data_IF_997930455965
#
_entry.id   IF_997930455965
#
_cell.length_a   1.000
_cell.length_b   1.000
_cell.length_c   1.000
_cell.angle_alpha   90.00
_cell.angle_beta   90.00
_cell.angle_gamma   90.00
#
_symmetry.space_group_name_H-M   'P 1'
#
loop_
_entity.id
_entity.type
_entity.pdbx_description
1 polymer ?
#
# COMPACT_ATOMS: atom_id res chain seq x y z
N UNK A 1 -3.95 -11.74 7.67
CA UNK A 1 -2.87 -12.94 7.30
C UNK A 1 -1.63 -12.79 7.84
N UNK A 2 -0.88 -13.67 8.61
CA UNK A 2 0.42 -13.45 8.71
C UNK A 2 1.08 -13.94 7.55
N UNK A 3 1.77 -12.60 6.77
CA UNK A 3 2.91 -13.12 5.71
C UNK A 3 3.83 -13.11 6.01
N UNK A 4 4.29 -14.61 6.43
CA UNK A 4 5.84 -14.75 6.50
C UNK A 4 6.71 -13.92 5.90
N UNK A 5 7.14 -12.76 6.31
CA UNK A 5 7.88 -11.36 5.70
C UNK A 5 9.17 -12.37 5.67
N UNK A 6 9.87 -13.61 6.19
CA UNK A 6 11.16 -14.04 6.08
C UNK A 6 11.15 -14.56 4.60
N UNK A 7 9.87 -14.77 3.83
CA UNK A 7 10.14 -15.63 2.52
C UNK A 7 9.64 -14.65 1.67
N UNK A 8 10.22 -13.42 1.84
CA UNK A 8 9.37 -12.46 0.86
C UNK A 8 10.61 -11.81 0.31
N UNK A 9 10.85 -11.48 -1.00
CA UNK A 9 11.65 -10.59 -1.71
C UNK A 9 11.46 -9.19 -2.66
N UNK A 10 11.89 -8.37 -2.33
CA UNK A 10 11.72 -7.59 -3.76
C UNK A 10 11.92 -7.18 -4.83
N UNK A 11 12.12 -7.36 -6.01
CA UNK A 11 12.56 -7.25 -6.75
C UNK A 11 12.22 -5.97 -8.06
N UNK A 12 13.13 -5.53 -8.97
CA UNK A 12 12.99 -4.66 -9.88
C UNK A 12 13.88 -5.02 -11.09
N UNK A 13 13.56 -4.43 -12.57
CA UNK A 13 14.37 -4.90 -13.56
C UNK A 13 14.25 -3.55 -14.20
N UNK A 14 15.76 -3.46 -15.17
CA UNK A 14 16.18 -2.63 -15.96
C UNK A 14 16.00 -3.27 -17.44
N UNK A 15 15.57 -2.14 -18.31
CA UNK A 15 15.36 -2.99 -19.84
C UNK A 15 15.61 -1.72 -20.88
N UNK A 16 16.30 -2.28 -22.42
CA UNK A 16 16.39 -1.37 -23.21
C UNK A 16 15.03 -0.46 -23.59
N UNK A 17 14.04 -1.28 -23.29
CA UNK A 17 12.73 -0.58 -23.56
C UNK A 17 11.54 -0.79 -23.00
N UNK A 18 10.44 -0.58 -22.89
CA UNK A 18 8.93 -1.36 -22.66
C UNK A 18 8.52 -2.25 -23.00
N UNK A 19 8.61 -2.40 -24.32
CA UNK A 19 7.90 -3.80 -25.06
C UNK A 19 9.63 -5.49 -25.02
N UNK A 20 8.84 -5.97 -24.65
CA UNK A 20 9.96 -7.41 -24.10
C UNK A 20 10.05 -7.59 -25.74
N UNK A 21 9.27 -8.05 -26.72
CA UNK A 21 9.67 -8.56 -27.97
C UNK A 21 10.90 -7.80 -28.79
N UNK A 22 10.67 -6.60 -28.97
CA UNK A 22 12.35 -5.73 -29.40
C UNK A 22 13.28 -5.17 -27.86
N UNK A 23 13.05 -5.51 -27.03
CA UNK A 23 13.64 -5.05 -26.04
C UNK A 23 14.25 -6.21 -25.22
N UNK A 24 15.67 -5.29 -24.66
CA UNK A 24 16.83 -6.83 -23.63
C UNK A 24 16.16 -6.55 -22.21
N UNK A 25 16.55 -6.87 -21.37
CA UNK A 25 16.75 -6.58 -19.76
C UNK A 25 18.31 -6.83 -20.03
N UNK A 26 18.45 -5.53 -19.04
CA UNK A 26 19.65 -4.79 -18.79
C UNK A 26 20.25 -5.31 -17.16
N UNK A 27 19.42 -5.11 -16.03
CA UNK A 27 19.34 -5.54 -15.00
C UNK A 27 18.07 -6.34 -14.42
N UNK A 28 18.61 -7.21 -14.01
CA UNK A 28 17.56 -7.95 -12.54
C UNK A 28 18.12 -7.44 -11.05
N UNK A 29 17.58 -6.77 -10.29
CA UNK A 29 18.11 -6.61 -9.51
C UNK A 29 17.15 -7.09 -7.72
N UNK A 30 17.15 -7.58 -6.95
CA UNK A 30 16.26 -7.76 -5.59
C UNK A 30 16.89 -7.58 -4.43
N UNK A 31 15.90 -7.03 -3.45
CA UNK A 31 16.38 -6.98 -1.88
C UNK A 31 15.72 -7.91 -1.17
N UNK A 32 16.45 -8.25 -0.14
CA UNK A 32 15.72 -9.16 0.99
C UNK A 32 15.26 -8.19 1.72
N UNK A 33 14.45 -8.87 3.04
CA UNK A 33 13.97 -7.90 4.23
C UNK A 33 14.70 -7.56 5.19
N UNK A 34 15.73 -8.10 4.79
CA UNK A 34 16.97 -7.35 6.04
C UNK A 34 17.64 -6.09 5.27
N UNK A 35 17.29 -5.89 3.60
CA UNK A 35 18.13 -4.80 3.12
C UNK A 35 19.09 -5.04 1.77
N UNK A 36 19.73 -6.83 2.28
CA UNK A 36 20.38 -7.14 0.74
C UNK A 36 20.35 -7.44 -0.32
N UNK A 37 21.38 -6.30 -1.05
CA UNK A 37 20.57 -6.19 -2.63
C UNK A 37 21.92 -7.20 -3.26
N UNK A 38 20.64 -8.26 -3.98
CA UNK A 38 21.71 -9.02 -5.12
C UNK A 38 21.31 -8.18 -6.54
N UNK A 39 22.28 -8.22 -7.45
CA UNK A 39 22.14 -7.62 -8.55
C UNK A 39 22.68 -8.75 -9.56
N UNK A 40 22.11 -9.14 -11.21
CA UNK A 40 22.65 -9.61 -12.52
C UNK A 40 22.63 -8.70 -13.11
N UNK A 41 23.71 -7.93 -14.06
CA UNK A 41 23.97 -7.43 -14.82
C UNK A 41 24.24 -8.42 -16.35
N UNK A 42 23.26 -7.83 -17.09
CA UNK A 42 23.96 -7.97 -18.76
C UNK A 42 24.80 -7.62 -19.46
N UNK A 43 26.50 -8.26 -19.05
CA UNK A 43 27.43 -7.17 -19.36
C UNK A 43 27.96 -6.87 -20.61
N UNK A 44 27.35 -8.32 -21.79
CA UNK A 44 27.51 -8.21 -23.34
C UNK A 44 26.37 -7.75 -24.05
N UNK A 45 25.20 -7.53 -23.85
CA UNK A 45 23.75 -7.27 -24.48
C UNK A 45 23.17 -8.64 -25.03
N UNK A 46 23.84 -10.02 -24.43
CA UNK A 46 23.46 -11.22 -25.23
C UNK A 46 23.06 -12.23 -23.74
N UNK A 47 23.75 -11.91 -22.56
CA UNK A 47 23.70 -12.54 -21.64
C UNK A 47 21.96 -13.08 -21.05
N UNK A 48 21.37 -12.05 -21.75
CA UNK A 48 20.06 -12.14 -20.67
C UNK A 48 19.87 -13.22 -20.55
N UNK A 49 19.60 -14.26 -21.31
CA UNK A 49 18.77 -15.48 -20.87
C UNK A 49 19.56 -15.55 -19.62
N UNK A 50 20.88 -15.96 -19.19
CA UNK A 50 21.61 -16.51 -18.05
C UNK A 50 21.69 -15.47 -16.63
N UNK A 51 21.41 -14.09 -17.21
CA UNK A 51 20.69 -13.43 -15.61
C UNK A 51 19.37 -13.53 -15.28
N UNK A 52 18.32 -13.91 -16.61
CA UNK A 52 17.12 -14.42 -15.94
C UNK A 52 16.92 -15.73 -15.37
N UNK A 53 17.84 -16.77 -15.94
CA UNK A 53 17.76 -18.06 -15.29
C UNK A 53 18.10 -17.90 -14.15
N UNK A 54 19.41 -17.02 -13.59
CA UNK A 54 20.22 -16.96 -12.31
C UNK A 54 19.30 -16.27 -11.26
N UNK A 55 18.21 -15.13 -12.09
CA UNK A 55 17.27 -14.66 -10.87
C UNK A 55 16.21 -15.71 -10.69
N UNK A 56 15.72 -16.73 -11.51
CA UNK A 56 14.67 -17.81 -11.24
C UNK A 56 15.22 -18.75 -10.18
N UNK A 57 16.67 -19.05 -10.45
CA UNK A 57 17.78 -20.27 -9.60
C UNK A 57 17.24 -19.32 -7.59
N UNK A 58 17.60 -18.20 -7.96
CA UNK A 58 17.76 -17.17 -6.76
C UNK A 58 16.47 -17.44 -5.81
N UNK A 59 15.13 -16.69 -6.45
CA UNK A 59 13.77 -16.86 -6.07
C UNK A 59 13.16 -17.81 -6.01
N UNK A 60 13.75 -19.47 -5.51
CA UNK A 60 13.16 -20.54 -5.51
C UNK A 60 12.85 -20.64 -3.70
N UNK A 61 13.46 -19.89 -2.96
CA UNK A 61 13.44 -20.42 -1.75
C UNK A 61 12.29 -19.57 -0.87
N UNK A 62 11.56 -18.34 -1.83
CA UNK A 62 10.66 -16.84 -1.40
C UNK A 62 9.46 -17.62 -2.18
N UNK A 63 8.35 -17.34 -1.22
CA UNK A 63 6.89 -17.40 -1.57
C UNK A 63 6.89 -15.87 -1.99
N UNK A 64 6.75 -15.20 -1.51
CA UNK A 64 6.24 -13.59 -1.78
C UNK A 64 7.12 -12.84 -2.89
N UNK A 65 6.87 -12.35 -4.03
CA UNK A 65 7.42 -11.39 -4.99
C UNK A 65 6.46 -9.96 -4.81
N UNK A 66 7.80 -8.75 -4.14
CA UNK A 66 7.12 -7.68 -4.36
C UNK A 66 7.86 -6.29 -5.09
N UNK A 67 7.20 -5.71 -5.68
CA UNK A 67 7.42 -4.95 -7.08
C UNK A 67 6.56 -3.42 -6.27
N UNK A 68 7.51 -2.63 -7.44
CA UNK A 68 6.28 -1.50 -7.63
C UNK A 68 6.30 -1.28 -9.34
N UNK A 69 4.62 -1.47 -9.55
CA UNK A 69 3.83 -1.47 -10.65
C UNK A 69 4.33 -2.40 -11.54
N UNK A 70 4.91 -3.44 -10.99
CA UNK A 70 5.68 -5.06 -11.51
C UNK A 70 4.04 -5.63 -12.34
N UNK A 71 3.15 -6.27 -11.46
CA UNK A 71 2.12 -6.39 -12.18
C UNK A 71 1.86 -6.09 -14.04
N UNK A 72 2.26 -5.03 -13.77
CA UNK A 72 1.72 -4.21 -15.32
C UNK A 72 3.22 -4.16 -16.25
N UNK A 73 4.81 -3.91 -15.98
CA UNK A 73 5.74 -4.66 -16.47
C UNK A 73 6.88 -5.11 -16.09
N UNK A 74 7.43 -5.23 -15.09
CA UNK A 74 8.50 -6.33 -14.90
C UNK A 74 7.81 -7.71 -15.07
N UNK A 75 6.42 -8.14 -14.34
CA UNK A 75 6.30 -9.91 -14.26
C UNK A 75 6.18 -10.28 -15.85
N UNK A 76 4.54 -9.09 -16.65
CA UNK A 76 4.89 -9.47 -17.84
C UNK A 76 5.73 -9.73 -18.59
N UNK A 77 7.12 -8.77 -18.69
CA UNK A 77 8.29 -8.45 -19.64
C UNK A 77 9.05 -9.83 -19.21
N UNK A 78 9.15 -10.28 -18.17
CA UNK A 78 10.38 -11.57 -17.63
C UNK A 78 9.24 -13.08 -18.30
N UNK A 79 7.99 -12.77 -18.07
CA UNK A 79 7.25 -14.16 -18.53
C UNK A 79 7.29 -14.16 -19.94
N UNK A 80 7.15 -13.19 -20.65
CA UNK A 80 7.62 -12.81 -21.88
C UNK A 80 9.18 -13.66 -22.61
N UNK A 81 9.97 -13.14 -21.51
CA UNK A 81 11.35 -13.62 -21.92
C UNK A 81 11.79 -15.06 -21.70
N UNK A 82 11.22 -15.45 -20.18
CA UNK A 82 11.06 -17.11 -20.31
C UNK A 82 10.23 -17.47 -21.11
N UNK A 83 9.33 -17.32 -22.08
CA UNK A 83 8.57 -17.97 -23.36
C UNK A 83 9.83 -18.24 -24.47
N UNK A 84 10.18 -16.69 -24.76
CA UNK A 84 11.43 -16.06 -26.06
C UNK A 84 12.62 -17.76 -25.88
N UNK A 85 13.01 -17.62 -24.63
CA UNK A 85 14.06 -18.19 -24.19
C UNK A 85 14.03 -19.63 -23.72
N UNK A 86 12.86 -20.38 -24.21
CA UNK A 86 12.27 -21.40 -23.64
C UNK A 86 12.99 -22.25 -22.35
N UNK A 87 12.77 -21.03 -21.35
CA UNK A 87 13.12 -21.72 -19.96
C UNK A 87 11.80 -22.03 -19.18
N UNK A 88 12.04 -23.12 -18.42
CA UNK A 88 11.23 -23.97 -17.92
C UNK A 88 10.42 -23.63 -16.71
N UNK A 89 10.00 -22.23 -16.11
CA UNK A 89 9.49 -21.67 -15.26
C UNK A 89 8.11 -20.55 -15.24
N UNK A 90 7.74 -20.64 -14.39
CA UNK A 90 6.23 -19.97 -14.10
C UNK A 90 6.62 -18.62 -13.10
N UNK A 91 5.94 -17.71 -12.72
CA UNK A 91 5.68 -17.13 -11.37
C UNK A 91 4.89 -17.33 -10.84
N UNK A 92 3.36 -18.07 -11.09
CA UNK A 92 2.49 -18.69 -11.07
C UNK A 92 2.50 -18.73 -9.09
N UNK A 93 3.20 -19.66 -9.06
CA UNK A 93 3.80 -20.08 -7.42
C UNK A 93 3.68 -19.38 -6.51
N UNK A 94 4.05 -17.53 -6.88
CA UNK A 94 4.48 -16.91 -5.91
C UNK A 94 3.38 -15.83 -6.05
N UNK A 95 3.08 -15.61 -4.58
CA UNK A 95 2.27 -14.49 -3.97
C UNK A 95 2.96 -13.18 -4.62
N UNK A 96 2.25 -12.37 -5.55
CA UNK A 96 2.87 -10.83 -5.85
C UNK A 96 1.97 -10.22 -4.69
N UNK A 97 2.68 -9.16 -4.56
CA UNK A 97 2.25 -8.08 -3.68
C UNK A 97 2.87 -6.82 -4.30
N UNK A 98 1.79 -6.29 -5.58
CA UNK A 98 2.40 -4.75 -5.83
C UNK A 98 2.06 -3.97 -5.08
N UNK A 99 2.79 -3.21 -4.52
CA UNK A 99 2.47 -2.06 -3.90
C UNK A 99 2.06 -0.80 -4.61
N UNK A 100 2.33 -0.36 -5.71
CA UNK A 100 1.50 0.24 -6.38
C UNK A 100 0.44 0.42 -6.20
N UNK A 101 -0.52 -0.93 -6.66
CA UNK A 101 -1.81 -0.97 -6.91
C UNK A 101 -2.75 -0.97 -5.15
N UNK A 102 -1.77 -2.06 -4.19
CA UNK A 102 -2.00 -1.81 -2.90
C UNK A 102 -2.07 -0.41 -2.84
N UNK A 103 -1.23 0.65 -2.23
CA UNK A 103 -1.13 1.66 -1.32
C UNK A 103 -1.59 2.89 -2.57
N UNK A 104 -1.97 2.55 -3.72
CA UNK A 104 -2.79 4.24 -4.49
C UNK A 104 -4.18 4.29 -3.73
N UNK A 105 -4.72 3.93 -3.12
CA UNK A 105 -6.07 4.08 -2.93
C UNK A 105 -5.72 5.25 -1.26
N UNK A 106 -4.41 5.33 -1.18
CA UNK A 106 -4.16 6.17 0.00
C UNK A 106 -3.55 7.83 -0.64
N UNK A 107 -2.97 7.67 -1.46
CA UNK A 107 -2.46 9.20 -2.35
C UNK A 107 -2.88 10.21 -1.75
N UNK A 108 -4.45 10.37 -1.87
CA UNK A 108 -4.50 11.43 -1.25
C UNK A 108 -4.58 11.68 0.70
N UNK A 109 -4.46 10.54 1.40
CA UNK A 109 -4.31 10.67 2.65
C UNK A 109 -2.87 11.55 2.84
N UNK A 110 -2.02 11.42 1.97
CA UNK A 110 -0.50 11.27 1.77
C UNK A 110 -0.12 13.02 0.98
N UNK A 111 -1.00 13.43 0.62
CA UNK A 111 -1.31 14.77 0.16
C UNK A 111 -0.29 14.62 -1.02
N UNK A 112 -0.16 13.18 -1.88
CA UNK A 112 0.24 13.38 -2.88
C UNK A 112 -0.48 14.03 -4.30
N UNK A 113 0.25 14.64 -5.09
CA UNK A 113 -0.47 15.00 -6.62
C UNK A 113 0.43 14.06 -7.60
N UNK A 114 1.05 13.18 -7.50
CA UNK A 114 1.52 12.23 -8.31
C UNK A 114 1.57 10.40 -7.20
N UNK A 115 1.41 9.23 -7.95
CA UNK A 115 1.71 8.32 -7.41
C UNK A 115 2.70 7.72 -8.18
N UNK A 116 3.84 7.96 -7.94
CA UNK A 116 5.47 7.24 -8.51
C UNK A 116 6.27 7.00 -7.07
N UNK A 117 6.94 5.75 -7.15
CA UNK A 117 7.91 5.22 -6.18
C UNK A 117 8.66 7.03 -5.76
N UNK A 118 9.23 7.54 -6.50
CA UNK A 118 9.72 8.32 -5.85
C UNK A 118 8.90 9.51 -5.14
N UNK A 119 7.79 9.83 -5.56
CA UNK A 119 7.27 10.60 -4.53
C UNK A 119 6.45 9.79 -3.13
N UNK A 120 6.75 8.33 -3.25
CA UNK A 120 6.81 7.89 -1.88
C UNK A 120 7.81 7.89 -1.25
N UNK A 121 9.03 7.72 -1.52
CA UNK A 121 10.30 7.75 -1.13
C UNK A 121 10.36 9.55 -0.47
N UNK A 122 9.81 10.39 -1.29
CA UNK A 122 10.33 11.74 -0.82
C UNK A 122 9.19 12.30 0.02
N UNK A 123 7.94 11.53 0.28
CA UNK A 123 6.84 11.33 1.52
C UNK A 123 7.85 10.70 2.67
N UNK A 124 8.33 9.69 2.75
CA UNK A 124 9.26 8.85 3.50
C UNK A 124 10.55 9.75 4.07
N UNK A 125 10.88 10.85 3.72
CA UNK A 125 12.37 11.65 3.91
C UNK A 125 13.18 11.45 3.25
N UNK A 126 13.12 9.57 2.08
CA UNK A 126 14.27 9.21 1.49
C UNK A 126 14.37 10.73 0.46
N UNK A 127 16.02 11.11 0.23
CA UNK A 127 16.16 12.44 -0.85
C UNK A 127 16.97 11.24 -1.74
N UNK A 128 16.55 11.42 -3.17
CA UNK A 128 16.98 10.61 -4.19
C UNK A 128 18.56 11.82 -5.15
N UNK A 129 19.34 11.32 -4.73
CA UNK A 129 20.87 12.12 -5.48
C UNK A 129 20.51 11.83 -6.84
N UNK A 130 19.94 10.66 -7.62
CA UNK A 130 20.27 10.43 -9.22
C UNK A 130 18.86 10.88 -9.67
N UNK A 131 19.18 11.26 -10.67
CA UNK A 131 18.06 11.96 -11.72
C UNK A 131 17.61 11.36 -13.41
N UNK A 132 18.47 10.15 -13.27
CA UNK A 132 18.42 9.40 -14.42
C UNK A 132 17.14 9.11 -14.76
N UNK A 133 16.91 8.95 -15.97
CA UNK A 133 15.72 8.95 -16.26
C UNK A 133 16.01 7.29 -17.26
N UNK A 134 14.51 6.79 -17.51
CA UNK A 134 14.54 5.74 -18.50
C UNK A 134 15.49 5.56 -19.21
N UNK A 135 15.06 7.03 -20.49
CA UNK A 135 15.68 6.98 -21.66
C UNK A 135 17.22 7.12 -21.59
N UNK A 136 17.63 8.41 -20.15
CA UNK A 136 18.97 7.90 -20.08
C UNK A 136 19.92 7.42 -19.88
N UNK A 137 18.93 5.82 -19.38
CA UNK A 137 19.57 4.60 -18.93
C UNK A 137 19.52 3.93 -19.65
N UNK A 138 18.57 3.80 -20.97
CA UNK A 138 18.89 2.90 -21.83
C UNK A 138 19.95 3.44 -23.10
N UNK A 139 20.30 4.74 -22.80
CA UNK A 139 21.32 5.21 -23.59
C UNK A 139 22.68 4.78 -23.00
N UNK A 140 22.67 5.03 -21.42
CA UNK A 140 24.07 4.46 -20.63
C UNK A 140 24.40 3.16 -20.75
N UNK A 141 23.28 2.42 -21.09
CA UNK A 141 23.78 1.10 -21.37
C UNK A 141 24.22 1.06 -22.95
N UNK A 142 23.10 1.57 -24.07
CA UNK A 142 24.42 1.68 -25.13
C UNK A 142 26.01 2.00 -25.56
N UNK A 143 25.73 3.16 -24.60
CA UNK A 143 27.09 3.81 -24.32
C UNK A 143 27.88 2.82 -23.98
N UNK A 144 27.74 1.87 -22.80
CA UNK A 144 28.45 0.87 -22.16
C UNK A 144 28.98 -0.63 -22.85
N UNK A 145 28.08 -1.00 -23.39
CA UNK A 145 28.05 -2.25 -24.61
C UNK A 145 28.80 -1.51 -25.83
N UNK A 146 29.13 0.13 -26.56
CA UNK A 146 29.94 0.08 -26.93
C UNK A 146 31.64 0.52 -27.14
N UNK A 147 31.71 0.98 -25.51
CA UNK A 147 32.79 1.95 -25.09
C UNK A 147 33.53 0.82 -23.93
N UNK A 148 32.77 0.43 -23.54
CA UNK A 148 32.78 -0.47 -21.91
C UNK A 148 33.41 0.49 -20.76
N UNK A 149 33.28 1.38 -20.67
CA UNK A 149 33.54 2.27 -19.72
C UNK A 149 32.80 1.70 -18.35
N UNK A 150 33.31 1.60 -17.58
CA UNK A 150 33.32 1.05 -15.76
C UNK A 150 31.74 1.79 -15.58
N UNK A 151 32.14 3.31 -15.56
CA UNK A 151 31.42 3.85 -14.60
C UNK A 151 29.74 4.13 -15.26
N UNK A 152 29.36 3.41 -16.47
CA UNK A 152 28.31 3.08 -17.19
C UNK A 152 27.61 2.16 -16.67
N UNK A 153 28.21 1.12 -16.21
CA UNK A 153 27.88 -0.08 -15.10
C UNK A 153 27.26 0.09 -14.03
N UNK A 154 28.52 0.87 -13.27
CA UNK A 154 28.24 1.41 -12.04
C UNK A 154 27.37 2.12 -12.03
N UNK A 155 26.86 2.92 -12.18
CA UNK A 155 25.64 4.03 -12.75
C UNK A 155 24.59 3.46 -12.98
N UNK A 156 23.89 2.59 -13.79
CA UNK A 156 23.31 1.40 -13.87
C UNK A 156 22.71 0.52 -12.81
N UNK A 157 23.79 -0.07 -12.03
CA UNK A 157 23.31 -1.02 -11.07
C UNK A 157 23.12 0.18 -9.97
N UNK A 158 23.71 1.24 -9.84
CA UNK A 158 23.31 1.81 -8.92
C UNK A 158 21.96 2.55 -8.70
N UNK A 159 21.83 2.78 -9.70
CA UNK A 159 19.79 3.60 -10.81
C UNK A 159 19.05 2.12 -9.84
N UNK A 160 19.38 0.79 -10.32
CA UNK A 160 18.30 -0.29 -9.91
C UNK A 160 18.15 -0.63 -8.14
N UNK A 161 19.88 -0.43 -7.57
CA UNK A 161 19.70 -0.64 -6.33
C UNK A 161 19.08 0.60 -5.52
N UNK A 162 19.57 1.82 -5.88
CA UNK A 162 18.44 2.70 -5.19
C UNK A 162 16.90 2.07 -5.58
N UNK A 163 16.30 1.55 -6.29
CA UNK A 163 15.17 1.47 -6.83
C UNK A 163 14.62 0.57 -5.74
N UNK A 164 15.76 -0.89 -5.17
CA UNK A 164 15.10 -1.78 -4.62
C UNK A 164 15.29 -1.31 -3.43
N UNK A 165 16.24 -0.45 -2.76
CA UNK A 165 16.06 0.04 -1.33
C UNK A 165 15.04 1.41 -1.30
N UNK A 166 14.52 2.00 -1.98
CA UNK A 166 13.20 2.81 -2.03
C UNK A 166 12.23 2.11 -1.80
N UNK A 167 12.10 0.88 -2.46
CA UNK A 167 11.02 0.09 -2.50
C UNK A 167 10.83 -0.74 -1.04
N UNK A 168 11.83 -1.30 -0.66
CA UNK A 168 12.25 -2.11 0.78
C UNK A 168 11.51 -1.12 1.80
N UNK A 169 12.06 0.61 1.73
CA UNK A 169 11.39 1.11 2.58
C UNK A 169 9.86 1.30 2.45
N UNK A 170 9.57 1.65 0.85
CA UNK A 170 8.44 1.74 0.87
C UNK A 170 7.01 1.13 1.31
N UNK A 171 7.90 -0.38 1.79
CA UNK A 171 7.00 -1.45 2.24
C UNK A 171 6.54 -1.09 3.24
N UNK A 172 7.00 -0.36 4.58
CA UNK A 172 6.47 0.31 6.02
C UNK A 172 5.23 1.34 5.63
N UNK A 173 4.48 1.60 4.52
CA UNK A 173 3.46 1.84 4.01
C UNK A 173 2.73 0.91 4.45
N UNK A 174 2.48 -0.26 4.32
CA UNK A 174 1.94 -1.15 4.29
C UNK A 174 1.01 -1.46 5.54
N UNK A 175 1.37 -0.52 6.79
CA UNK A 175 1.10 -0.41 8.11
C UNK A 175 -0.84 0.32 8.03
N UNK A 176 -0.86 1.35 6.77
CA UNK A 176 -2.32 1.48 6.10
C UNK A 176 -3.44 0.53 6.03
N UNK A 177 -2.91 -0.12 4.85
CA UNK A 177 -3.76 -1.70 4.94
C UNK A 177 -4.11 -2.63 5.86
N UNK A 178 -3.05 -2.62 6.58
CA UNK A 178 -2.39 -3.39 8.10
C UNK A 178 -3.94 -2.88 9.17
N UNK A 179 -3.88 -1.49 9.08
CA UNK A 179 -5.01 -0.75 10.17
C UNK A 179 -6.24 -1.23 9.79
N UNK A 180 -6.68 -1.01 8.24
CA UNK A 180 -7.95 -1.47 7.59
C UNK A 180 -8.10 -3.04 7.43
N UNK A 181 -7.29 -4.12 7.79
CA UNK A 181 -7.30 -5.13 8.02
C UNK A 181 -7.30 -5.12 9.82
N UNK A 182 -7.77 -4.38 10.48
CA UNK A 182 -7.33 -4.84 11.57
C UNK A 182 -6.37 -4.89 12.76
N UNK A 183 -5.32 -5.09 12.16
CA UNK A 183 -3.68 -5.70 12.41
C UNK A 183 -3.34 -4.62 13.42
N UNK A 184 -4.23 -4.30 14.44
CA UNK A 184 -4.02 -3.58 15.58
C UNK A 184 -4.91 -4.43 17.22
N UNK A 185 -4.26 -3.94 18.35
CA UNK A 185 -4.54 -4.18 19.56
C UNK A 185 -5.48 -3.28 20.12
N UNK A 186 -6.16 -3.30 21.20
CA UNK A 186 -6.65 -2.23 21.75
C UNK A 186 -5.90 -2.23 23.32
N UNK A 187 -5.21 -0.95 23.37
CA UNK A 187 -4.18 -0.99 25.07
C UNK A 187 -5.10 -0.37 26.02
N UNK A 188 -6.17 0.30 25.71
CA UNK A 188 -6.87 1.44 26.89
C UNK A 188 -8.12 1.84 26.20
N UNK A 189 -9.25 2.17 26.46
CA UNK A 189 -9.98 3.01 26.02
C UNK A 189 -11.20 3.64 27.30
N UNK A 190 -11.61 4.32 27.39
CA UNK A 190 -12.84 5.04 27.98
C UNK A 190 -13.54 6.47 27.16
N UNK A 191 -14.29 6.99 28.38
CA UNK A 191 -15.50 8.01 27.86
C UNK A 191 -14.52 9.25 29.23
N UNK A 192 -13.92 10.20 28.40
CA UNK A 192 -13.68 11.76 29.36
C UNK A 192 -14.09 12.61 28.44
N UNK A 193 -14.61 13.85 28.90
CA UNK A 193 -15.13 14.69 28.19
C UNK A 193 -15.95 14.94 27.43
N UNK A 194 -16.97 14.08 27.49
CA UNK A 194 -18.10 13.87 25.95
C UNK A 194 -16.99 13.34 24.54
N UNK A 195 -16.16 12.69 24.75
CA UNK A 195 -15.48 12.28 24.04
C UNK A 195 -15.08 10.44 24.31
N UNK A 196 -15.57 9.81 23.34
CA UNK A 196 -14.73 8.41 23.30
C UNK A 196 -13.26 8.45 22.79
N UNK A 197 -12.32 7.67 23.72
CA UNK A 197 -10.60 7.83 23.15
C UNK A 197 -10.61 6.29 23.61
N UNK A 198 -9.54 5.86 22.44
CA UNK A 198 -9.24 4.67 22.85
C UNK A 198 -7.73 4.73 22.17
N UNK A 199 -6.60 4.01 22.67
CA UNK A 199 -5.41 3.60 22.55
C UNK A 199 -5.18 2.48 21.84
N UNK A 200 -4.65 2.70 20.77
CA UNK A 200 -4.65 1.78 19.92
C UNK A 200 -2.82 1.02 19.69
N UNK A 201 -2.46 -0.26 20.13
CA UNK A 201 -0.77 -0.49 19.24
C UNK A 201 -1.23 -1.29 18.16
N UNK A 202 -0.29 -0.86 17.20
CA UNK A 202 -0.30 -1.20 16.06
C UNK A 202 0.72 -2.13 15.53
N UNK A 203 0.72 -3.41 15.10
CA UNK A 203 1.58 -4.56 14.66
C UNK A 203 2.59 -4.29 13.22
N UNK A 204 1.85 -3.30 12.70
CA UNK A 204 2.80 -2.60 11.61
C UNK A 204 3.27 -0.91 12.10
N UNK A 205 4.40 -1.11 12.27
CA UNK A 205 4.86 0.63 12.49
C UNK A 205 4.22 1.79 11.08
N UNK A 206 4.01 2.36 11.62
CA UNK A 206 3.58 4.52 10.75
C UNK A 206 5.22 4.41 10.97
N UNK A 207 5.08 4.84 9.34
CA UNK A 207 7.03 5.76 8.96
C UNK A 207 6.73 6.77 9.08
N UNK A 208 5.40 7.15 9.50
CA UNK A 208 5.67 9.27 9.46
C UNK A 208 4.52 9.53 10.09
N UNK A 209 5.08 10.27 11.19
CA UNK A 209 3.78 10.17 12.31
C UNK A 209 2.97 11.21 11.61
N UNK A 210 0.98 10.86 12.09
CA UNK A 210 0.46 11.69 11.32
C UNK A 210 -1.08 12.19 12.01
N UNK A 211 -2.02 13.41 11.96
CA UNK A 211 -3.18 13.54 12.50
C UNK A 211 -3.84 13.23 11.33
N UNK A 212 -5.10 12.77 11.41
CA UNK A 212 -6.23 12.76 10.59
C UNK A 212 -7.73 13.31 11.28
N UNK A 213 -8.17 13.75 10.41
CA UNK A 213 -9.41 14.74 11.39
C UNK A 213 -10.69 14.24 9.97
N UNK A 214 -11.57 14.19 10.86
CA UNK A 214 -12.55 13.94 9.61
C UNK A 214 -14.32 14.29 11.05
N UNK A 215 -15.00 15.23 10.38
CA UNK A 215 -16.57 14.84 11.25
C UNK A 215 -16.49 15.26 12.45
N UNK A 216 -14.91 16.11 13.29
CA UNK A 216 -15.11 15.82 14.66
C UNK A 216 -13.95 14.41 15.05
N UNK A 217 -13.77 14.10 14.47
CA UNK A 217 -13.40 12.39 14.75
C UNK A 217 -11.42 12.39 14.67
N UNK A 218 -10.66 12.42 15.17
CA UNK A 218 -9.68 12.66 15.26
C UNK A 218 -8.97 10.78 15.22
N UNK A 219 -7.84 10.94 14.71
CA UNK A 219 -7.05 9.47 14.27
C UNK A 219 -5.48 10.01 14.47
N UNK A 220 -4.95 10.48 15.51
CA UNK A 220 -3.27 10.03 15.72
C UNK A 220 -2.41 9.00 15.47
N UNK A 221 -1.73 8.84 14.84
CA UNK A 221 -0.49 7.63 14.30
C UNK A 221 0.78 8.12 14.23
N UNK A 222 1.43 7.71 15.65
CA UNK A 222 2.49 7.43 15.80
C UNK A 222 3.65 6.44 15.93
N UNK A 223 4.39 5.93 15.33
CA UNK A 223 4.77 4.77 15.18
C UNK A 223 4.35 3.98 15.29
N UNK A 224 4.30 3.16 16.89
CA UNK A 224 3.71 1.73 17.29
C UNK A 224 2.22 1.68 17.72
N UNK A 225 1.80 3.19 17.84
CA UNK A 225 0.53 3.47 18.50
C UNK A 225 -0.57 4.67 17.31
N UNK A 226 -1.45 4.33 18.08
CA UNK A 226 -2.51 4.90 17.61
C UNK A 226 -3.29 5.37 18.83
N UNK A 227 -3.98 6.74 18.45
CA UNK A 227 -5.11 7.46 19.40
C UNK A 227 -6.00 7.62 19.01
N UNK A 228 -7.76 6.96 18.76
CA UNK A 228 -8.60 7.49 18.38
C UNK A 228 -9.47 8.12 19.21
N UNK A 229 -9.79 9.19 18.68
CA UNK A 229 -11.10 10.24 19.14
C UNK A 229 -12.27 10.30 18.76
N UNK A 230 -13.35 9.91 19.46
CA UNK A 230 -14.59 10.27 18.65
C UNK A 230 -15.66 11.26 19.73
N UNK A 231 -16.29 12.24 19.39
CA UNK A 231 -17.06 12.82 19.99
C UNK A 231 -18.55 12.23 20.34
N UNK A 232 -19.11 12.12 21.45
CA UNK A 232 -19.96 11.93 22.02
C UNK A 232 -21.07 13.65 21.77
N UNK A 233 -22.06 13.21 20.68
CA UNK A 233 -22.82 13.58 20.15
C UNK A 233 -24.66 13.71 21.44
N UNK A 234 -24.61 14.19 22.12
CA UNK A 234 -25.83 14.12 23.24
C UNK A 234 -25.87 13.46 23.61
N UNK A 235 -24.37 12.90 24.21
CA UNK A 235 -24.52 11.35 24.98
C UNK A 235 -24.35 9.97 24.37
N UNK A 236 -24.07 10.45 22.66
CA UNK A 236 -24.25 9.11 21.86
C UNK A 236 -22.90 9.05 21.17
N UNK A 237 -22.38 7.78 20.14
CA UNK A 237 -21.84 7.94 19.41
C UNK A 237 -21.65 7.83 18.12
N UNK A 238 -21.44 7.74 16.75
CA UNK A 238 -22.39 7.63 15.51
C UNK A 238 -20.99 6.69 15.02
N UNK A 239 -21.77 5.23 14.39
CA UNK A 239 -20.91 4.54 13.63
C UNK A 239 -21.15 4.44 12.21
N UNK A 240 -20.32 4.59 11.29
CA UNK A 240 -20.17 4.77 9.59
C UNK A 240 -20.74 3.77 9.31
N UNK A 241 -21.38 3.37 8.60
CA UNK A 241 -21.55 2.18 7.10
C UNK A 241 -20.93 2.29 6.48
N UNK A 242 -19.89 1.18 5.81
CA UNK A 242 -19.38 1.14 4.86
C UNK A 242 -20.27 1.23 3.63
N UNK A 243 -21.31 0.65 3.45
CA UNK A 243 -22.22 -0.10 2.56
C UNK A 243 -22.92 1.51 2.40
N UNK A 244 -23.10 2.79 2.37
CA UNK A 244 -23.51 3.64 2.63
C UNK A 244 -24.61 3.59 1.21
N UNK A 245 -23.99 3.26 -0.17
CA UNK A 245 -24.66 3.15 -1.11
C UNK A 245 -26.31 2.09 -1.25
N UNK A 246 -26.30 1.44 -0.28
CA UNK A 246 -27.86 0.78 0.17
C UNK A 246 -28.62 1.64 0.84
N UNK A 247 -28.05 2.66 1.84
CA UNK A 247 -28.86 3.39 2.39
C UNK A 247 -29.55 4.71 1.73
N UNK A 248 -30.70 5.47 2.19
CA UNK A 248 -31.23 6.53 2.05
C UNK A 248 -30.75 7.21 3.77
N UNK A 249 -30.82 9.04 3.54
CA UNK A 249 -30.64 9.53 5.07
C UNK A 249 -31.67 10.49 5.03
N UNK A 250 -32.67 10.40 5.99
CA UNK A 250 -33.34 11.57 6.51
C UNK A 250 -33.19 12.47 7.08
N UNK A 251 -32.78 13.86 6.52
CA UNK A 251 -32.38 14.82 7.18
C UNK A 251 -32.75 15.29 8.41
N UNK A 252 -34.19 15.11 8.17
CA UNK A 252 -35.26 15.89 9.22
C UNK A 252 -35.20 14.67 10.39
N UNK A 253 -35.26 14.03 10.51
CA UNK A 253 -34.54 12.72 11.71
C UNK A 253 -33.71 12.74 11.70
N UNK A 254 -32.30 13.10 11.17
CA UNK A 254 -30.87 12.49 11.06
C UNK A 254 -30.37 10.95 11.58
N UNK A 255 -31.54 10.24 10.67
CA UNK A 255 -31.82 8.91 10.54
C UNK A 255 -31.37 8.18 9.25
N UNK A 256 -30.30 6.88 9.10
CA UNK A 256 -30.38 6.52 7.77
C UNK A 256 -31.43 5.23 8.11
N UNK A 257 -32.25 4.66 6.63
CA UNK A 257 -32.60 3.60 6.01
C UNK A 257 -32.12 2.91 5.27
N UNK A 258 -32.39 1.69 5.44
CA UNK A 258 -32.15 1.00 4.02
C UNK A 258 -32.92 0.82 2.84
N UNK A 259 -32.52 0.67 1.55
CA UNK A 259 -33.46 0.74 0.51
C UNK A 259 -34.41 -0.02 0.77
N UNK A 260 -34.79 -0.62 1.16
CA UNK A 260 -35.46 -1.53 0.73
C UNK A 260 -37.03 -1.25 1.49
N UNK A 261 -36.56 -0.01 2.79
CA UNK A 261 -37.34 0.63 3.70
C UNK A 261 -38.49 1.47 3.24
N UNK A 262 -37.93 2.70 1.43
CA UNK A 262 -38.12 3.39 0.87
C UNK A 262 -39.88 3.90 0.93
N UNK A 263 -40.24 2.26 1.08
CA UNK A 263 -41.84 2.15 0.61
C UNK A 263 -42.60 2.77 2.11
N UNK A 264 -41.63 2.47 3.11
CA UNK A 264 -42.41 2.87 3.97
C UNK A 264 -42.07 4.05 5.02
N UNK A 265 -41.46 5.20 4.03
CA UNK A 265 -41.38 6.47 4.55
C UNK A 265 -41.86 7.07 3.81
N UNK A 266 -41.97 8.97 4.13
CA UNK A 266 -42.32 9.82 2.64
C UNK A 266 -40.98 10.13 1.90
N UNK A 267 -41.34 10.04 1.16
CA UNK A 267 -40.31 10.04 0.19
C UNK A 267 -40.24 11.75 -0.31
N UNK A 268 -40.83 12.95 -0.01
CA UNK A 268 -40.17 13.72 -0.24
C UNK A 268 -39.12 14.49 0.43
N UNK A 269 -38.58 14.32 1.06
CA UNK A 269 -37.18 14.61 1.92
C UNK A 269 -36.23 13.78 2.28
N UNK A 270 -36.27 12.51 1.66
CA UNK A 270 -35.51 11.62 1.36
C UNK A 270 -33.65 11.90 0.30
N UNK A 271 -32.43 11.77 0.90
CA UNK A 271 -32.15 11.56 0.00
C UNK A 271 -30.89 10.71 0.01
N UNK A 272 -30.19 9.85 -0.91
CA UNK A 272 -29.30 9.57 -1.18
C UNK A 272 -28.48 9.60 0.00
N UNK A 273 -27.99 8.09 1.11
CA UNK A 273 -26.65 8.68 1.79
C UNK A 273 -25.18 8.55 0.62
N UNK A 274 -24.29 9.31 1.57
CA UNK A 274 -22.92 9.39 1.67
C UNK A 274 -22.17 9.01 2.35
N UNK A 275 -20.78 8.69 2.60
CA UNK A 275 -19.96 8.63 3.51
C UNK A 275 -20.11 9.59 4.98
N UNK A 276 -20.59 10.77 4.70
CA UNK A 276 -20.34 11.41 5.70
C UNK A 276 -21.89 11.49 6.17
N UNK A 277 -22.98 11.21 5.81
CA UNK A 277 -24.59 11.52 6.53
C UNK A 277 -24.70 9.70 6.85
N UNK A 278 -23.65 8.65 6.63
CA UNK A 278 -24.90 7.16 6.27
C UNK A 278 -24.10 6.71 8.14
N UNK A 279 -24.80 7.05 9.04
CA UNK A 279 -24.48 6.73 10.27
C UNK A 279 -25.77 6.03 11.08
N UNK A 280 -25.51 4.92 12.54
CA UNK A 280 -26.22 4.91 13.16
C UNK A 280 -25.62 5.89 14.83
N UNK A 281 -26.52 5.91 15.20
CA UNK A 281 -26.46 6.53 16.59
C UNK A 281 -26.95 5.76 17.80
N UNK A 282 -25.52 5.30 18.58
CA UNK A 282 -25.86 4.43 20.00
C UNK A 282 -25.18 5.27 21.36
N UNK A 283 -25.69 4.68 22.14
CA UNK A 283 -25.45 5.10 23.32
C UNK A 283 -24.07 4.19 24.06
N UNK A 284 -22.90 4.79 24.33
CA UNK A 284 -21.59 3.48 24.63
C UNK A 284 -21.88 3.42 26.64
N UNK A 285 -22.77 2.32 26.43
CA UNK A 285 -23.23 1.89 28.26
C UNK A 285 -22.23 0.88 27.93
N UNK A 286 -22.27 0.46 29.44
CA UNK A 286 -21.22 -0.82 30.49
C UNK A 286 -21.45 -1.19 29.41
N UNK A 287 -22.33 -1.87 28.75
CA UNK A 287 -22.60 -3.27 27.68
C UNK A 287 -21.18 -3.08 26.57
N UNK A 288 -21.46 -2.00 26.12
CA UNK A 288 -20.12 -1.87 25.29
C UNK A 288 -18.40 -1.81 25.72
N UNK A 289 -18.74 -1.31 26.68
CA UNK A 289 -17.25 -0.54 27.25
C UNK A 289 -16.75 -2.01 27.91
N UNK A 290 -17.25 -2.76 28.25
CA UNK A 290 -17.13 -4.34 28.96
C UNK A 290 -16.89 -5.63 27.62
N UNK A 291 -17.66 -5.45 26.19
CA UNK A 291 -17.22 -5.98 25.20
C UNK A 291 -16.25 -5.62 24.15
N UNK A 292 -14.72 -6.17 24.74
CA UNK A 292 -13.75 -5.51 24.15
C UNK A 292 -14.25 -5.80 22.59
N UNK A 293 -14.26 -7.07 21.87
CA UNK A 293 -14.32 -6.90 20.65
C UNK A 293 -15.70 -6.59 19.90
N UNK A 294 -16.26 -5.63 20.78
CA UNK A 294 -17.36 -4.47 19.84
C UNK A 294 -16.59 -3.26 19.81
N UNK A 295 -15.82 -2.53 21.03
CA UNK A 295 -15.03 -1.63 20.91
C UNK A 295 -13.91 -2.07 19.74
N UNK A 296 -13.09 -2.72 19.59
CA UNK A 296 -12.04 -3.10 18.78
C UNK A 296 -13.11 -3.08 16.96
N UNK A 297 -14.44 -3.63 16.75
CA UNK A 297 -14.92 -3.98 15.92
C UNK A 297 -15.34 -2.27 15.26
N UNK A 298 -15.95 -1.10 16.30
CA UNK A 298 -16.11 -0.28 16.68
C UNK A 298 -15.06 0.85 16.32
N UNK A 299 -13.84 0.65 16.44
CA UNK A 299 -12.56 0.99 16.52
C UNK A 299 -12.04 1.25 14.83
N UNK A 300 -12.34 -0.07 14.42
CA UNK A 300 -11.80 -0.40 13.25
C UNK A 300 -12.58 -0.03 11.90
N UNK A 301 -14.31 -0.08 12.36
CA UNK A 301 -14.98 0.92 11.43
C UNK A 301 -15.17 2.22 11.42
N UNK A 302 -14.42 2.97 12.36
CA UNK A 302 -14.48 4.76 12.58
C UNK A 302 -12.66 4.53 11.77
N UNK A 303 -11.62 3.91 12.30
CA UNK A 303 -10.12 3.61 11.34
C UNK A 303 -10.85 3.69 9.72
N UNK A 304 -11.68 2.71 9.89
CA UNK A 304 -11.93 2.81 7.88
C UNK A 304 -12.73 3.97 7.58
N UNK A 305 -13.51 4.44 7.89
CA UNK A 305 -14.21 6.02 8.14
C UNK A 305 -13.24 7.24 7.51
N UNK A 306 -12.30 7.47 8.66
CA UNK A 306 -11.20 8.31 7.78
C UNK A 306 -10.17 7.89 7.19
N UNK A 307 -10.04 6.74 6.96
CA UNK A 307 -8.93 6.40 5.98
C UNK A 307 -9.00 6.25 4.64
N UNK A 308 -10.50 6.25 4.18
CA UNK A 308 -11.17 5.69 3.39
C UNK A 308 -11.51 6.32 2.17
N UNK A 309 -10.87 7.68 2.21
CA UNK A 309 -11.19 8.65 1.03
C UNK A 309 -10.77 7.79 -0.08
N UNK A 310 -12.01 8.06 -0.91
CA UNK A 310 -11.83 7.57 -2.39
C UNK A 310 -12.31 9.43 -2.86
#
# INVERSE_FOLDING_TARGET
>A
MEHNTQQSLFFDIETTGLSADISAITVIGCCDMDGNVTQWFNEDGLSQKQILTDFLAFIQPYNTLITFNGKTFDLPFLTSKIKEFKINASFDQYEHLDLYQILKPYKNLWGLKNFRQKNLEEYLGIQRIDKLSGKKLIKTYQDYLENGEIKNKESLLLHNHKDLIGLHKIYSLMSYPALLDKEFTLSSYFIENDHFVAHLNLDIQIPVSCNYEKSGISLTLDHSNAILTCPLENGHLKHYLKDYKNYYYLPMEDLVIHKSMKSFVDTTSIIRADKNNCYSKFTPGDSFLSAKTDVTNYCADIIYYILSEK
#
